data_IF_264499996734
#
_entry.id   IF_264499996734
#
_cell.length_a   1.000
_cell.length_b   1.000
_cell.length_c   1.000
_cell.angle_alpha   90.00
_cell.angle_beta   90.00
_cell.angle_gamma   90.00
#
_symmetry.space_group_name_H-M   'P 1'
#
loop_
_entity.id
_entity.type
_entity.pdbx_description
1 polymer ?
#
# COMPACT_ATOMS: atom_id res chain seq x y z
N UNK A 1 -41.73 56.46 -29.92
CA UNK A 1 -41.47 56.12 -28.24
C UNK A 1 -40.76 54.82 -28.07
N UNK A 2 -39.89 54.76 -27.73
CA UNK A 2 -38.93 53.64 -27.58
C UNK A 2 -39.19 52.81 -26.04
N UNK A 3 -39.88 52.43 -25.76
CA UNK A 3 -40.01 51.46 -24.46
C UNK A 3 -38.65 50.70 -24.00
N UNK A 4 -37.82 50.75 -23.17
CA UNK A 4 -36.40 49.87 -22.96
C UNK A 4 -37.23 49.45 -21.59
N UNK A 5 -37.35 47.76 -21.37
CA UNK A 5 -37.13 47.10 -20.05
C UNK A 5 -36.05 45.83 -20.25
N UNK A 6 -34.77 45.90 -19.68
CA UNK A 6 -34.12 45.30 -18.86
C UNK A 6 -34.60 43.53 -18.56
N UNK A 7 -33.33 42.97 -19.59
CA UNK A 7 -33.00 41.38 -19.15
C UNK A 7 -32.81 41.26 -18.06
N UNK A 8 -33.53 40.70 -16.87
CA UNK A 8 -33.26 40.11 -15.90
C UNK A 8 -32.38 38.70 -16.12
N UNK A 9 -31.15 38.87 -15.56
CA UNK A 9 -30.24 37.76 -15.25
C UNK A 9 -30.75 37.27 -13.96
N UNK A 10 -30.88 36.21 -13.69
CA UNK A 10 -31.53 35.62 -12.33
C UNK A 10 -30.72 34.80 -12.00
N UNK A 11 -29.07 35.19 -11.55
CA UNK A 11 -27.85 34.34 -10.98
C UNK A 11 -28.64 33.66 -9.34
N UNK A 12 -28.85 32.73 -9.17
CA UNK A 12 -28.79 32.07 -7.54
C UNK A 12 -28.20 30.53 -7.66
N UNK A 13 -26.66 30.54 -6.80
CA UNK A 13 -26.27 29.80 -6.04
C UNK A 13 -26.65 28.52 -6.12
N UNK A 14 -25.88 27.49 -6.45
CA UNK A 14 -25.99 26.16 -6.04
C UNK A 14 -25.15 26.40 -4.50
N UNK A 15 -25.99 25.93 -3.55
CA UNK A 15 -25.97 25.15 -2.24
C UNK A 15 -24.73 24.14 -2.62
N UNK A 16 -23.74 24.84 -2.23
CA UNK A 16 -22.40 23.86 -2.11
C UNK A 16 -22.50 22.89 -0.20
N UNK A 17 -23.33 21.50 -0.73
CA UNK A 17 -23.01 20.93 0.24
C UNK A 17 -21.98 21.22 1.20
N UNK A 18 -21.41 21.64 2.25
CA UNK A 18 -20.17 21.10 2.62
C UNK A 18 -20.66 20.08 3.23
N UNK A 19 -19.76 19.06 2.87
CA UNK A 19 -19.43 17.61 2.86
C UNK A 19 -18.20 17.76 4.08
N UNK A 20 -18.95 17.28 5.48
CA UNK A 20 -17.51 17.81 6.44
C UNK A 20 -16.51 16.52 6.05
N UNK A 21 -15.51 16.69 5.83
CA UNK A 21 -14.34 15.53 6.14
C UNK A 21 -14.58 14.65 6.89
N UNK A 22 -15.18 13.78 6.78
CA UNK A 22 -15.23 12.44 7.52
C UNK A 22 -13.84 11.96 8.02
N UNK A 23 -13.52 12.32 9.31
CA UNK A 23 -12.39 11.34 10.02
C UNK A 23 -11.06 11.22 8.92
N UNK A 24 -9.62 12.16 9.44
CA UNK A 24 -9.05 11.82 8.46
C UNK A 24 -8.47 9.92 8.62
N UNK A 25 -8.58 9.46 7.76
CA UNK A 25 -7.97 7.76 7.14
C UNK A 25 -6.68 7.60 8.37
N UNK A 26 -7.21 6.52 8.92
CA UNK A 26 -6.22 5.97 9.96
C UNK A 26 -4.76 5.71 9.02
N UNK A 27 -3.54 6.64 9.39
CA UNK A 27 -2.65 6.49 8.42
C UNK A 27 -1.77 5.04 9.01
N UNK A 28 -1.43 4.39 7.77
CA UNK A 28 -1.03 2.71 8.31
C UNK A 28 0.62 3.69 8.53
N UNK A 29 0.80 3.03 9.28
CA UNK A 29 2.41 3.35 9.97
C UNK A 29 3.09 2.17 9.85
N UNK A 30 4.65 2.83 9.04
CA UNK A 30 5.42 1.63 8.46
C UNK A 30 6.25 1.53 9.72
N UNK A 31 6.35 1.20 10.83
CA UNK A 31 7.42 0.68 11.94
C UNK A 31 8.66 0.48 11.50
N UNK A 32 9.49 1.12 11.00
CA UNK A 32 11.21 0.34 10.72
C UNK A 32 11.93 0.46 12.31
N UNK A 33 12.52 -0.55 13.06
CA UNK A 33 12.84 -0.62 13.87
C UNK A 33 14.30 0.43 13.40
N UNK A 34 14.39 1.33 14.19
CA UNK A 34 15.38 3.02 14.36
C UNK A 34 16.48 1.48 14.75
N UNK A 35 18.08 1.58 14.34
CA UNK A 35 18.86 1.29 15.04
C UNK A 35 19.70 2.22 15.74
N UNK A 36 19.55 2.41 16.98
CA UNK A 36 20.70 3.39 17.70
C UNK A 36 21.82 3.20 17.45
N UNK A 37 22.30 4.15 17.69
CA UNK A 37 23.96 4.37 17.35
C UNK A 37 24.92 3.79 19.05
N UNK A 38 25.21 2.33 18.64
CA UNK A 38 26.07 2.11 19.36
C UNK A 38 27.41 2.38 19.50
N UNK A 39 27.91 3.59 20.47
CA UNK A 39 29.56 3.97 20.14
C UNK A 39 29.79 2.36 21.01
N UNK A 40 30.88 2.39 20.25
CA UNK A 40 31.82 1.15 20.90
C UNK A 40 33.03 1.42 20.78
N UNK A 41 33.80 1.81 21.51
CA UNK A 41 35.59 2.09 21.83
C UNK A 41 36.15 0.06 21.62
N UNK A 42 37.05 0.43 21.10
CA UNK A 42 37.75 -0.68 20.09
C UNK A 42 38.47 -1.33 21.35
N UNK A 43 38.95 -2.99 21.64
CA UNK A 43 39.88 -3.33 22.16
C UNK A 43 39.56 -4.83 21.24
N UNK A 44 40.77 -5.25 20.78
CA UNK A 44 41.49 -6.13 19.89
C UNK A 44 41.19 -7.66 20.62
N UNK A 45 40.77 -8.88 20.76
CA UNK A 45 41.02 -10.29 20.42
C UNK A 45 40.21 -11.50 20.46
N UNK A 46 40.60 -12.10 19.36
CA UNK A 46 39.70 -13.23 18.90
C UNK A 46 38.68 -13.35 18.39
N UNK A 47 38.95 -13.72 17.11
CA UNK A 47 37.80 -14.39 16.07
C UNK A 47 36.37 -14.55 16.36
N UNK A 48 35.46 -14.45 17.07
CA UNK A 48 34.18 -14.79 17.73
C UNK A 48 33.26 -14.62 16.26
N UNK A 49 32.44 -15.78 16.42
CA UNK A 49 31.67 -16.21 14.97
C UNK A 49 30.71 -15.16 14.93
N UNK A 50 30.66 -14.85 13.50
CA UNK A 50 29.61 -13.34 13.21
C UNK A 50 28.50 -13.56 13.72
N UNK A 51 27.86 -13.03 14.74
CA UNK A 51 26.17 -13.28 14.71
C UNK A 51 25.47 -12.57 13.43
N UNK A 52 24.95 -14.09 12.70
CA UNK A 52 24.23 -13.98 11.61
C UNK A 52 23.25 -12.47 12.22
N UNK A 53 23.31 -11.52 11.39
CA UNK A 53 22.12 -10.85 11.95
C UNK A 53 20.72 -11.06 11.46
N UNK A 54 20.02 -11.07 12.30
CA UNK A 54 18.69 -11.49 13.03
C UNK A 54 17.93 -10.99 11.89
N UNK A 55 17.54 -11.23 10.74
CA UNK A 55 17.00 -10.41 9.67
C UNK A 55 15.29 -10.08 10.54
N UNK A 56 15.47 -8.89 11.32
CA UNK A 56 13.86 -8.48 11.98
C UNK A 56 13.21 -7.99 10.48
N UNK A 57 11.84 -8.89 11.00
CA UNK A 57 11.05 -8.82 9.39
C UNK A 57 10.21 -7.52 9.69
N UNK A 58 10.16 -6.91 8.45
CA UNK A 58 9.43 -5.65 8.77
C UNK A 58 7.72 -6.66 8.48
N UNK A 59 7.07 -5.36 9.16
CA UNK A 59 5.71 -6.03 9.79
C UNK A 59 4.90 -4.47 9.60
N UNK A 60 4.08 -4.22 8.71
CA UNK A 60 3.56 -3.37 8.95
C UNK A 60 1.94 -3.53 9.54
N UNK A 61 1.61 -1.95 10.36
CA UNK A 61 0.96 -2.35 11.26
C UNK A 61 -0.49 -2.19 9.84
N UNK A 62 -0.84 -1.64 8.63
CA UNK A 62 -1.94 -1.18 8.15
C UNK A 62 -3.01 -3.11 8.12
N UNK A 63 -4.29 -2.86 8.66
CA UNK A 63 -5.41 -3.73 8.41
C UNK A 63 -5.58 -3.82 6.97
N UNK A 64 -6.38 -4.64 6.13
CA UNK A 64 -6.68 -5.09 4.94
C UNK A 64 -7.34 -4.10 4.58
N UNK A 65 -8.88 -3.17 5.37
CA UNK A 65 -9.92 -2.89 5.30
C UNK A 65 -9.55 -1.19 4.82
N UNK A 66 -8.21 -1.20 5.65
CA UNK A 66 -7.52 0.13 5.96
C UNK A 66 -6.54 0.88 4.28
N UNK A 67 -5.78 -0.04 4.04
CA UNK A 67 -5.14 0.07 2.98
C UNK A 67 -5.78 0.76 1.62
N UNK A 68 -5.44 1.97 1.67
CA UNK A 68 -5.87 2.87 0.45
C UNK A 68 -5.19 2.28 -0.93
N UNK A 69 -4.16 1.43 -1.58
CA UNK A 69 -3.73 1.00 -1.82
C UNK A 69 -4.72 -0.64 -2.09
N UNK A 70 -4.98 -1.40 -1.13
CA UNK A 70 -5.63 -2.27 -1.61
C UNK A 70 -6.73 -2.21 -2.00
N UNK A 71 -7.82 -0.86 -2.17
CA UNK A 71 -9.27 -0.52 -1.93
C UNK A 71 -9.09 -0.10 -3.65
N UNK A 72 -8.15 0.02 -4.36
CA UNK A 72 -7.88 0.89 -5.27
C UNK A 72 -8.06 -0.46 -6.35
N UNK A 73 -7.80 -1.81 -6.05
CA UNK A 73 -7.57 -3.14 -6.71
C UNK A 73 -9.65 -3.50 -6.93
N UNK A 74 -9.22 -3.75 -8.36
CA UNK A 74 -10.95 -5.09 -8.54
C UNK A 74 -10.73 -6.20 -7.91
N UNK A 75 -12.04 -6.14 -7.45
CA UNK A 75 -12.18 -8.01 -7.10
C UNK A 75 -11.74 -9.12 -8.12
N UNK A 76 -11.46 -9.73 -7.45
CA UNK A 76 -10.73 -11.08 -8.78
C UNK A 76 -11.93 -12.52 -8.19
N UNK A 77 -11.13 -13.31 -7.48
CA UNK A 77 -11.45 -14.43 -7.08
C UNK A 77 -11.34 -14.94 -6.05
N UNK A 78 -11.92 -15.21 -4.77
CA UNK A 78 -12.01 -15.39 -3.33
C UNK A 78 -11.18 -14.46 -3.24
N UNK A 79 -10.10 -14.03 -1.93
CA UNK A 79 -9.20 -13.32 -1.84
C UNK A 79 -8.34 -12.57 -2.70
N UNK A 80 -8.07 -12.29 -3.80
CA UNK A 80 -7.61 -12.10 -5.24
C UNK A 80 -8.14 -10.52 -5.58
N UNK A 81 -7.13 -10.14 -5.99
CA UNK A 81 -7.37 -8.65 -6.33
C UNK A 81 -6.52 -8.38 -7.51
N UNK A 82 -7.21 -7.57 -8.34
CA UNK A 82 -6.49 -7.69 -9.92
C UNK A 82 -6.70 -6.03 -10.51
N UNK A 83 -5.42 -5.84 -11.56
CA UNK A 83 -5.49 -4.37 -11.60
C UNK A 83 -6.61 -4.37 -13.25
N UNK A 84 -7.12 -5.54 -13.26
CA UNK A 84 -7.73 -5.95 -14.72
C UNK A 84 -6.71 -6.36 -15.60
N UNK A 85 -5.80 -6.09 -15.52
CA UNK A 85 -4.72 -6.54 -17.04
C UNK A 85 -3.89 -7.71 -16.21
N UNK A 86 -2.43 -7.83 -16.43
CA UNK A 86 -1.94 -9.29 -16.12
C UNK A 86 -1.28 -9.23 -14.72
N UNK A 87 -1.41 -8.11 -13.62
CA UNK A 87 -1.24 -7.72 -12.28
C UNK A 87 -2.36 -8.46 -11.59
N UNK A 88 -1.84 -9.39 -10.30
CA UNK A 88 -2.48 -10.17 -9.04
C UNK A 88 -2.45 -9.87 -7.97
N UNK A 89 -3.09 -9.68 -7.15
CA UNK A 89 -2.57 -8.64 -5.38
C UNK A 89 -3.23 -9.81 -4.34
N UNK A 90 -2.12 -10.16 -3.71
CA UNK A 90 -2.59 -10.75 -2.26
C UNK A 90 -2.63 -9.70 -1.30
N UNK A 91 -3.65 -9.89 0.04
CA UNK A 91 -3.27 -9.24 1.30
C UNK A 91 -2.38 -10.43 2.24
N UNK A 92 -1.23 -9.91 2.83
CA UNK A 92 -0.75 -10.69 3.71
C UNK A 92 -0.79 -10.63 5.02
N UNK A 93 -1.54 -11.61 5.65
CA UNK A 93 -2.47 -11.04 6.90
C UNK A 93 -0.89 -11.36 7.63
N UNK A 94 0.00 -11.75 7.91
CA UNK A 94 1.06 -11.75 8.45
C UNK A 94 1.55 -10.55 8.92
N UNK A 95 1.79 -10.01 7.58
CA UNK A 95 2.88 -9.08 7.69
C UNK A 95 2.16 -7.58 7.25
N UNK A 96 0.89 -7.32 7.05
CA UNK A 96 -0.19 -6.28 6.55
C UNK A 96 0.63 -5.60 5.53
N UNK A 97 1.12 -6.49 4.26
CA UNK A 97 1.52 -5.88 3.19
C UNK A 97 0.90 -6.51 2.01
N UNK A 98 0.90 -5.93 0.79
CA UNK A 98 0.04 -6.59 -0.14
C UNK A 98 1.18 -7.03 -1.25
N UNK A 99 1.23 -8.36 -1.38
CA UNK A 99 1.73 -9.38 -2.58
C UNK A 99 1.59 -9.80 -3.89
N UNK A 100 2.36 -8.77 -4.55
CA UNK A 100 2.15 -8.28 -6.31
C UNK A 100 2.53 -9.68 -7.34
N UNK A 101 2.00 -9.83 -8.11
CA UNK A 101 1.95 -10.93 -8.87
C UNK A 101 1.65 -10.87 -10.57
N UNK A 102 2.48 -11.46 -11.36
CA UNK A 102 2.25 -11.57 -12.39
C UNK A 102 2.15 -12.56 -13.32
N UNK A 103 1.29 -12.32 -14.44
CA UNK A 103 0.68 -13.31 -15.23
C UNK A 103 1.16 -13.53 -16.18
N UNK A 104 1.85 -14.63 -16.09
CA UNK A 104 2.63 -15.45 -17.61
C UNK A 104 2.16 -16.88 -18.13
N UNK A 105 1.52 -16.47 -19.08
CA UNK A 105 0.13 -17.48 -19.46
C UNK A 105 -0.58 -17.92 -18.64
N UNK A 106 -0.75 -19.49 -17.72
CA UNK A 106 -1.55 -19.87 -16.89
C UNK A 106 -0.94 -19.97 -15.40
N UNK A 107 0.11 -18.83 -14.89
CA UNK A 107 1.14 -19.12 -13.81
C UNK A 107 0.79 -17.55 -13.39
N UNK A 108 1.37 -17.64 -12.31
CA UNK A 108 1.84 -16.16 -11.01
C UNK A 108 2.51 -16.71 -11.21
N UNK A 109 3.90 -14.96 -11.53
CA UNK A 109 4.80 -15.38 -10.94
C UNK A 109 5.14 -13.95 -9.96
N UNK A 110 5.37 -14.47 -8.62
CA UNK A 110 6.00 -13.64 -7.45
C UNK A 110 6.95 -11.98 -7.76
N UNK A 111 6.02 -11.34 -7.46
CA UNK A 111 7.18 -10.19 -7.74
C UNK A 111 8.06 -9.09 -6.57
N UNK A 112 7.00 -9.89 -5.39
CA UNK A 112 7.54 -9.22 -3.97
C UNK A 112 5.98 -7.98 -3.70
N UNK A 113 6.21 -7.41 -2.41
CA UNK A 113 5.24 -6.96 -1.47
C UNK A 113 5.17 -5.24 -1.47
N UNK A 114 4.23 -5.10 -1.85
CA UNK A 114 4.00 -3.50 -1.75
C UNK A 114 3.44 -2.65 -0.29
N UNK A 115 4.20 -2.03 -0.20
CA UNK A 115 3.23 -0.97 1.26
C UNK A 115 2.27 -0.65 0.80
N UNK A 116 1.14 -0.85 1.88
CA UNK A 116 -0.14 -0.82 1.60
C UNK A 116 -0.38 0.66 1.66
N UNK A 117 0.43 1.68 1.66
CA UNK A 117 -0.34 3.31 2.10
C UNK A 117 0.09 3.90 0.46
N UNK A 118 1.38 2.95 0.16
CA UNK A 118 1.98 4.21 -0.84
C UNK A 118 1.88 2.84 -2.05
N UNK A 119 2.07 1.83 -2.26
CA UNK A 119 2.09 0.84 -3.22
C UNK A 119 3.10 0.69 -3.61
N UNK A 120 4.49 1.23 -2.89
CA UNK A 120 5.94 1.19 -3.41
C UNK A 120 6.26 -0.13 -3.25
N UNK A 121 7.50 -0.79 -3.95
CA UNK A 121 7.59 -2.32 -3.84
C UNK A 121 8.95 -2.01 -3.02
N UNK A 122 8.87 -3.02 -1.80
CA UNK A 122 10.10 -2.62 -0.72
C UNK A 122 10.57 -4.01 -0.33
N UNK A 123 9.59 -5.31 -0.71
CA UNK A 123 10.77 -6.88 -0.64
C UNK A 123 10.75 -7.20 -1.66
N UNK A 124 11.37 -8.33 -2.27
CA UNK A 124 11.65 -9.07 -3.44
C UNK A 124 10.97 -9.97 -3.66
N UNK A 125 10.91 -11.21 -4.61
CA UNK A 125 10.06 -12.06 -4.80
C UNK A 125 10.42 -13.27 -3.83
N UNK A 126 9.48 -13.61 -2.91
CA UNK A 126 9.59 -14.83 -2.04
C UNK A 126 8.80 -15.90 -1.94
N UNK A 127 8.06 -16.17 -2.92
CA UNK A 127 6.76 -17.08 -3.10
C UNK A 127 6.69 -18.19 -4.40
N UNK A 128 7.26 -18.99 -4.35
CA UNK A 128 7.13 -19.87 -5.95
C UNK A 128 6.45 -19.33 -6.78
N UNK A 129 6.09 -19.61 -8.06
CA UNK A 129 4.94 -19.48 -9.31
C UNK A 129 3.75 -20.84 -8.59
N UNK A 130 2.74 -19.96 -8.66
CA UNK A 130 1.67 -20.18 -8.68
C UNK A 130 0.63 -20.83 -9.66
N UNK A 131 -0.02 -21.58 -9.69
CA UNK A 131 -1.58 -21.42 -10.79
C UNK A 131 -2.12 -20.44 -10.85
N UNK A 132 -2.91 -19.94 -11.44
CA UNK A 132 -3.76 -18.84 -11.81
C UNK A 132 -5.06 -19.26 -11.18
N UNK A 133 -5.59 -18.26 -9.92
CA UNK A 133 -6.38 -18.82 -8.49
C UNK A 133 -8.06 -19.27 -9.81
#
# INVERSE_FOLDING_TARGET
MRAVRVVLLALAILTSAACEPAGSPRDCSFTRPVAAPALILAEDTAAKPRPKATKTRAVNTCSKGNSPIWRLYKPYKGDWRTDGGDKFYQWDNLHGDIEEWERRGGRLHHLGSLDPNNGRKYKGPKHPTQRMP
#
